data_IF_653217513944
#
_entry.id   IF_653217513944
#
_cell.length_a   1.000
_cell.length_b   1.000
_cell.length_c   1.000
_cell.angle_alpha   90.00
_cell.angle_beta   90.00
_cell.angle_gamma   90.00
#
_symmetry.space_group_name_H-M   'P 1'
#
loop_
_entity.id
_entity.type
_entity.pdbx_description
1 polymer ?
#
# COMPACT_ATOMS: atom_id res chain seq x y z
N UNK A 1 -48.83 6.29 34.38
CA UNK A 1 -48.00 7.38 33.63
C UNK A 1 -46.56 7.92 33.32
N UNK A 2 -45.93 7.43 34.19
CA UNK A 2 -44.31 7.39 34.19
C UNK A 2 -43.45 6.71 33.55
N UNK A 3 -43.93 5.29 32.89
CA UNK A 3 -43.32 4.63 32.11
C UNK A 3 -42.88 4.86 30.40
N UNK A 4 -44.08 5.46 29.68
CA UNK A 4 -43.65 6.29 28.77
C UNK A 4 -42.42 7.08 28.55
N UNK A 5 -42.22 7.87 29.41
CA UNK A 5 -41.41 9.24 29.06
C UNK A 5 -40.01 8.03 29.14
N UNK A 6 -40.00 7.11 29.79
CA UNK A 6 -38.37 6.01 29.89
C UNK A 6 -37.88 5.64 28.75
N UNK A 7 -39.41 5.32 28.38
CA UNK A 7 -39.05 4.48 26.88
C UNK A 7 -38.16 5.29 26.32
N UNK A 8 -39.27 6.53 25.69
CA UNK A 8 -38.68 7.54 24.47
C UNK A 8 -37.25 8.24 24.86
N UNK A 9 -37.00 8.14 26.33
CA UNK A 9 -35.19 8.17 26.53
C UNK A 9 -34.42 7.47 25.97
N UNK A 10 -34.35 6.37 26.50
CA UNK A 10 -33.41 5.29 25.98
C UNK A 10 -33.27 5.44 24.39
N UNK A 11 -34.36 5.42 23.27
CA UNK A 11 -34.45 5.45 22.39
C UNK A 11 -33.74 6.31 21.82
N UNK A 12 -34.06 7.62 22.08
CA UNK A 12 -33.40 8.80 21.74
C UNK A 12 -31.76 8.87 22.58
N UNK A 13 -31.69 8.16 23.05
CA UNK A 13 -30.33 7.98 23.46
C UNK A 13 -29.13 6.64 22.23
N UNK A 14 -30.16 5.71 22.08
CA UNK A 14 -29.60 4.87 21.08
C UNK A 14 -29.81 5.27 20.14
N UNK A 15 -30.19 6.36 20.01
CA UNK A 15 -30.04 7.41 18.20
C UNK A 15 -28.77 8.16 18.51
N UNK A 16 -28.63 8.72 19.96
CA UNK A 16 -27.41 9.47 19.81
C UNK A 16 -26.48 9.13 19.82
N UNK A 17 -26.60 7.16 20.40
CA UNK A 17 -25.04 6.94 20.44
C UNK A 17 -24.96 6.35 18.73
N UNK A 18 -26.00 5.95 17.84
CA UNK A 18 -26.06 5.44 16.29
C UNK A 18 -25.51 6.90 15.39
N UNK A 19 -25.27 8.18 16.29
CA UNK A 19 -24.77 9.47 15.48
C UNK A 19 -23.47 8.89 16.14
N UNK A 20 -22.59 8.52 16.40
CA UNK A 20 -21.77 8.31 15.96
C UNK A 20 -21.14 8.10 14.82
N UNK A 21 -21.44 9.35 13.70
CA UNK A 21 -21.01 9.50 12.42
C UNK A 21 -20.16 8.64 12.24
N UNK A 22 -20.03 7.21 11.37
CA UNK A 22 -19.33 7.02 10.51
C UNK A 22 -18.97 7.92 9.77
N UNK A 23 -17.82 8.97 9.41
CA UNK A 23 -17.66 9.71 8.30
C UNK A 23 -17.73 8.70 7.31
N UNK A 24 -18.57 9.75 6.41
CA UNK A 24 -18.61 9.08 4.44
C UNK A 24 -17.11 9.22 4.12
N UNK A 25 -17.03 8.93 2.76
CA UNK A 25 -15.86 8.81 2.13
C UNK A 25 -15.63 10.77 1.70
N UNK A 26 -17.14 11.11 1.00
CA UNK A 26 -17.12 12.47 0.99
C UNK A 26 -16.73 13.71 2.31
N UNK A 27 -17.23 13.38 3.17
CA UNK A 27 -16.69 13.93 4.75
C UNK A 27 -15.06 13.98 4.34
N UNK A 28 -14.56 12.67 4.82
CA UNK A 28 -13.02 12.40 4.65
C UNK A 28 -12.68 13.50 3.69
N UNK A 29 -12.76 13.11 2.51
CA UNK A 29 -12.35 14.21 0.80
C UNK A 29 -12.35 15.65 1.51
N UNK A 30 -13.41 16.21 1.92
CA UNK A 30 -13.59 17.54 2.31
C UNK A 30 -13.13 17.54 3.43
N UNK A 31 -12.83 16.89 4.72
CA UNK A 31 -11.74 17.36 5.67
C UNK A 31 -9.95 17.29 4.86
N UNK A 32 -9.95 16.36 4.32
CA UNK A 32 -8.46 16.64 3.69
C UNK A 32 -7.99 17.82 2.81
N UNK A 33 -9.02 17.97 1.51
CA UNK A 33 -9.26 18.99 1.17
C UNK A 33 -8.83 20.41 1.95
N UNK A 34 -9.79 20.92 3.01
CA UNK A 34 -9.68 21.77 3.84
C UNK A 34 -8.26 22.16 4.87
N UNK A 35 -7.81 20.66 4.66
CA UNK A 35 -6.24 20.68 5.29
C UNK A 35 -5.29 21.15 4.12
N UNK A 36 -5.15 20.51 3.27
CA UNK A 36 -4.36 21.21 2.14
C UNK A 36 -4.84 22.76 1.62
N UNK A 37 -5.90 23.12 1.82
CA UNK A 37 -6.09 24.47 1.39
C UNK A 37 -5.11 25.38 2.11
N UNK A 38 -4.86 24.85 3.77
CA UNK A 38 -3.91 25.93 4.47
C UNK A 38 -2.73 26.18 3.78
N UNK A 39 -2.18 25.60 2.97
CA UNK A 39 -0.71 25.16 1.88
C UNK A 39 -1.24 26.07 0.92
N UNK A 40 -2.24 26.43 0.64
CA UNK A 40 -2.61 27.56 -0.64
C UNK A 40 -1.33 28.87 -0.38
N UNK A 41 -0.65 29.59 -1.21
CA UNK A 41 0.26 30.85 -0.78
C UNK A 41 1.96 30.23 -0.11
N UNK A 42 1.78 29.18 0.18
CA UNK A 42 3.27 28.62 0.42
C UNK A 42 4.39 28.65 -0.46
N UNK A 43 5.26 29.17 -0.23
CA UNK A 43 6.63 28.70 -1.20
C UNK A 43 7.22 27.81 -1.58
N UNK A 44 7.55 26.96 -2.58
CA UNK A 44 8.44 25.78 -3.20
C UNK A 44 9.56 26.66 -3.65
N UNK A 45 11.17 26.22 -2.69
CA UNK A 45 11.98 26.55 -3.82
C UNK A 45 12.68 25.46 -4.45
N UNK A 46 13.12 25.70 -5.99
CA UNK A 46 13.54 24.82 -6.82
C UNK A 46 14.76 25.00 -7.40
N UNK A 47 15.12 23.97 -7.67
CA UNK A 47 16.44 24.62 -8.59
C UNK A 47 16.23 25.69 -9.90
N UNK A 48 14.95 25.07 -10.66
CA UNK A 48 13.74 26.01 -11.60
C UNK A 48 13.60 27.29 -11.19
N UNK A 49 13.43 27.25 -9.61
CA UNK A 49 13.49 28.52 -9.02
C UNK A 49 12.31 28.56 -8.05
N UNK A 50 11.93 29.83 -7.57
CA UNK A 50 11.06 29.42 -6.62
C UNK A 50 9.29 29.76 -7.30
N UNK A 51 8.35 28.91 -6.53
CA UNK A 51 7.23 28.83 -6.92
C UNK A 51 6.48 28.77 -5.42
N UNK A 52 4.78 29.01 -5.61
CA UNK A 52 4.21 29.42 -5.35
C UNK A 52 2.62 28.15 -5.22
N UNK A 53 2.33 27.88 -4.37
CA UNK A 53 1.37 27.08 -4.56
C UNK A 53 0.04 28.11 -4.59
N UNK A 54 -0.75 27.86 -5.40
CA UNK A 54 -1.84 28.92 -5.64
C UNK A 54 -2.89 27.71 -5.50
N UNK A 55 -3.05 26.78 -5.95
CA UNK A 55 -4.09 26.11 -5.45
C UNK A 55 -4.09 24.72 -5.23
N UNK A 56 -5.41 24.51 -4.64
CA UNK A 56 -4.95 22.24 -4.56
C UNK A 56 -6.36 21.79 -4.51
N UNK A 57 -6.67 20.59 -5.35
CA UNK A 57 -8.10 19.83 -5.65
C UNK A 57 -8.13 18.92 -4.61
N UNK A 58 -8.78 18.38 -4.08
CA UNK A 58 -9.04 17.14 -3.06
C UNK A 58 -10.52 16.47 -3.07
N UNK A 59 -10.82 15.82 -4.70
CA UNK A 59 -12.22 15.10 -4.61
C UNK A 59 -11.97 13.61 -4.92
N UNK A 60 -12.99 12.97 -4.98
CA UNK A 60 -13.33 11.63 -5.44
C UNK A 60 -12.58 11.75 -7.06
N UNK A 61 -13.49 13.04 -7.61
CA UNK A 61 -13.11 12.52 -9.04
C UNK A 61 -11.80 13.06 -9.68
N UNK A 62 -11.55 14.56 -8.92
CA UNK A 62 -9.91 15.05 -9.78
C UNK A 62 -8.96 15.61 -7.94
N UNK A 63 -7.59 14.79 -8.52
CA UNK A 63 -6.92 15.51 -7.22
C UNK A 63 -5.98 16.92 -8.34
N UNK A 64 -5.74 17.26 -7.79
CA UNK A 64 -4.78 18.63 -8.65
C UNK A 64 -3.80 19.51 -7.59
N UNK A 65 -2.84 20.16 -8.05
CA UNK A 65 -1.88 20.77 -7.51
C UNK A 65 -1.42 22.17 -8.78
N UNK A 66 -1.77 23.50 -8.57
CA UNK A 66 -1.57 24.31 -9.20
C UNK A 66 0.19 25.07 -8.59
N UNK A 67 1.07 25.37 -8.97
CA UNK A 67 1.83 25.92 -9.20
C UNK A 67 2.56 27.13 -9.90
N UNK A 68 2.69 28.30 -9.66
CA UNK A 68 2.98 29.54 -10.41
C UNK A 68 4.81 30.10 -9.73
N UNK A 69 5.40 29.78 -11.06
CA UNK A 69 6.35 30.60 -10.75
C UNK A 69 6.51 31.81 -10.25
N UNK A 70 7.26 32.45 -9.66
CA UNK A 70 7.40 33.83 -9.10
C UNK A 70 8.03 34.88 -10.00
N UNK A 71 8.98 34.27 -10.95
CA UNK A 71 9.36 35.32 -12.14
C UNK A 71 8.92 36.26 -12.45
N UNK A 72 9.50 37.48 -13.54
CA UNK A 72 7.92 38.38 -13.86
C UNK A 72 7.31 38.13 -14.63
N UNK A 73 7.35 36.66 -15.42
CA UNK A 73 6.26 36.04 -16.28
C UNK A 73 6.61 34.72 -15.79
N UNK A 74 5.90 34.65 -14.93
CA UNK A 74 5.35 33.91 -14.18
C UNK A 74 4.00 32.68 -14.82
N UNK A 75 4.15 31.57 -15.58
CA UNK A 75 3.15 30.49 -15.64
C UNK A 75 2.52 29.70 -14.62
N UNK A 76 1.91 29.53 -14.33
CA UNK A 76 1.05 28.88 -13.85
C UNK A 76 0.81 27.22 -14.14
N UNK A 77 1.20 26.20 -13.87
CA UNK A 77 1.36 24.42 -14.27
C UNK A 77 0.20 24.27 -13.06
N UNK A 78 -0.60 23.21 -13.62
CA UNK A 78 -1.37 22.40 -13.07
C UNK A 78 -0.81 21.06 -13.49
N UNK A 79 -0.61 20.42 -12.43
CA UNK A 79 -0.81 18.93 -12.56
C UNK A 79 -1.94 18.04 -11.65
N UNK A 80 -2.50 17.49 -12.66
CA UNK A 80 -4.13 17.17 -12.69
C UNK A 80 -4.22 15.30 -12.53
N UNK A 81 -4.84 14.84 -11.96
CA UNK A 81 -5.56 13.73 -11.66
C UNK A 81 -6.52 12.93 -12.13
N UNK A 82 -6.92 11.96 -12.60
CA UNK A 82 -8.54 12.42 -12.71
C UNK A 82 -8.42 10.08 -12.87
N UNK A 83 -9.99 10.04 -12.85
CA UNK A 83 -9.96 8.22 -13.22
C UNK A 83 -9.22 7.56 -11.89
N UNK A 84 -9.22 7.88 -10.54
CA UNK A 84 -8.19 7.25 -9.82
C UNK A 84 -9.21 6.38 -9.80
N UNK A 85 -7.94 5.08 -9.01
CA UNK A 85 -8.73 4.05 -8.61
C UNK A 85 -8.60 4.33 -6.93
N UNK A 86 -9.40 4.60 -6.04
CA UNK A 86 -9.39 5.03 -4.68
C UNK A 86 -9.69 3.30 -4.04
N UNK A 87 -9.96 2.78 -4.74
CA UNK A 87 -10.20 1.24 -4.16
C UNK A 87 -8.82 0.68 -4.22
N UNK A 88 -7.87 1.14 -5.24
CA UNK A 88 -6.55 0.45 -5.30
C UNK A 88 -5.47 1.34 -4.48
N UNK A 89 -6.16 2.32 -3.93
CA UNK A 89 -5.01 3.53 -2.61
C UNK A 89 -4.85 2.51 -1.50
N UNK A 90 -3.06 2.27 -1.18
CA UNK A 90 -2.51 1.36 -0.21
C UNK A 90 -1.43 1.78 0.24
N UNK A 91 -0.51 2.93 0.35
CA UNK A 91 0.31 3.76 1.15
C UNK A 91 0.06 5.21 0.85
N UNK A 92 0.68 5.88 1.86
CA UNK A 92 0.54 7.36 2.15
C UNK A 92 1.98 7.42 2.90
N UNK A 93 2.43 8.25 2.45
CA UNK A 93 3.92 9.06 3.35
C UNK A 93 3.56 10.51 3.73
N UNK A 94 3.78 11.00 4.51
CA UNK A 94 4.37 12.24 5.03
C UNK A 94 5.67 12.52 5.31
N UNK A 95 6.43 13.60 4.60
CA UNK A 95 7.43 14.04 4.98
C UNK A 95 8.03 15.53 4.95
N UNK A 96 9.14 15.51 5.56
CA UNK A 96 9.21 16.93 5.36
C UNK A 96 9.45 17.34 4.02
N UNK A 97 8.94 19.16 3.76
CA UNK A 97 9.35 19.40 2.43
C UNK A 97 10.96 20.49 2.09
N UNK A 98 11.99 19.76 1.77
CA UNK A 98 13.32 20.29 2.15
C UNK A 98 13.35 21.23 1.50
N UNK A 99 12.84 22.37 0.60
CA UNK A 99 12.42 23.55 0.50
C UNK A 99 11.50 24.50 1.39
N UNK A 100 11.22 23.71 2.18
CA UNK A 100 10.09 24.73 3.37
C UNK A 100 9.76 24.08 4.06
N UNK A 101 10.98 24.51 5.69
CA UNK A 101 10.30 23.76 6.68
C UNK A 101 8.55 24.17 7.55
N UNK A 102 7.93 24.82 6.63
CA UNK A 102 6.72 24.90 7.08
C UNK A 102 5.90 24.09 6.34
N UNK A 103 6.44 23.20 5.46
CA UNK A 103 5.40 22.42 4.77
C UNK A 103 6.00 20.76 5.06
N UNK A 104 4.72 20.04 4.74
CA UNK A 104 5.02 18.71 4.26
C UNK A 104 4.50 18.47 3.13
N UNK A 105 5.14 17.56 2.86
CA UNK A 105 4.61 16.82 1.27
C UNK A 105 3.69 15.37 1.86
N UNK A 106 2.24 15.21 1.18
CA UNK A 106 1.97 14.52 1.04
C UNK A 106 2.15 13.40 -0.29
N UNK A 107 2.44 12.44 -0.17
CA UNK A 107 2.87 11.65 -1.33
C UNK A 107 1.74 10.01 -1.03
N UNK A 108 0.57 9.96 -2.00
CA UNK A 108 -0.42 8.98 -1.95
C UNK A 108 0.45 7.74 -2.81
N UNK A 109 0.25 6.77 -3.07
CA UNK A 109 0.65 5.76 -3.42
C UNK A 109 -0.93 4.24 -4.20
N UNK A 110 -0.70 4.50 -5.01
CA UNK A 110 -2.26 3.15 -5.68
C UNK A 110 -1.58 2.08 -6.63
N UNK A 111 -2.21 1.34 -6.66
CA UNK A 111 -1.75 -0.09 -7.40
C UNK A 111 -1.80 0.14 -8.69
N UNK A 112 -2.74 0.46 -9.17
CA UNK A 112 -3.52 1.11 -10.81
C UNK A 112 -2.81 2.88 -10.83
N UNK A 113 -1.96 2.54 -11.83
CA UNK A 113 -1.96 3.92 -13.00
C UNK A 113 -3.05 4.21 -12.91
N UNK A 114 -3.40 5.61 -13.09
CA UNK A 114 -4.36 6.61 -13.48
C UNK A 114 -3.61 7.83 -14.30
N UNK A 115 -4.76 8.70 -14.60
CA UNK A 115 -4.13 10.01 -15.79
C UNK A 115 -3.78 10.65 -15.27
N UNK A 116 -2.71 11.20 -15.41
CA UNK A 116 -1.83 12.37 -15.13
C UNK A 116 -1.40 13.29 -15.82
N UNK A 117 -2.32 14.40 -16.16
CA UNK A 117 -1.74 15.60 -16.91
C UNK A 117 -0.94 16.74 -16.52
N UNK A 118 -0.42 17.86 -16.98
CA UNK A 118 0.46 18.28 -16.84
C UNK A 118 0.61 19.74 -17.79
N UNK A 119 -0.07 20.81 -17.58
CA UNK A 119 0.11 21.99 -18.76
C UNK A 119 -0.31 23.46 -17.67
N UNK A 120 0.03 24.27 -18.81
CA UNK A 120 -0.44 25.48 -18.15
C UNK A 120 -1.33 25.78 -17.56
N UNK A 121 -2.02 26.69 -17.04
CA UNK A 121 -3.65 26.90 -16.86
C UNK A 121 -4.57 27.84 -17.73
N UNK A 122 -3.79 28.25 -18.47
CA UNK A 122 -4.41 29.22 -20.17
C UNK A 122 -4.59 28.02 -20.97
N UNK A 123 -4.13 27.14 -20.66
CA UNK A 123 -4.24 25.51 -21.69
C UNK A 123 -5.90 24.77 -21.44
N UNK A 124 -6.42 23.68 -22.29
CA UNK A 124 -6.87 22.58 -21.90
C UNK A 124 -6.47 21.44 -21.78
N UNK A 125 -6.38 20.37 -20.80
CA UNK A 125 -5.37 19.91 -20.35
C UNK A 125 -5.16 19.04 -21.74
N UNK A 126 -3.86 17.86 -21.32
CA UNK A 126 -2.82 17.48 -22.05
C UNK A 126 -3.80 15.97 -23.44
N UNK A 127 -3.70 16.29 -24.24
CA UNK A 127 -3.97 15.15 -25.32
C UNK A 127 -3.68 13.90 -24.63
N UNK A 128 -2.05 13.58 -24.89
CA UNK A 128 -1.83 12.59 -24.29
C UNK A 128 -0.99 12.52 -22.94
N UNK A 129 -2.27 12.02 -21.95
CA UNK A 129 -1.87 12.21 -20.65
C UNK A 129 -0.93 11.19 -20.35
N UNK A 130 -0.40 11.60 -19.39
CA UNK A 130 0.78 10.03 -18.72
C UNK A 130 -0.17 9.38 -17.87
N UNK A 131 0.47 8.40 -17.67
CA UNK A 131 0.13 7.48 -16.27
C UNK A 131 0.97 7.15 -15.37
N UNK A 132 0.54 7.73 -14.30
CA UNK A 132 1.44 7.96 -12.62
C UNK A 132 0.63 6.98 -11.60
N UNK A 133 1.06 6.15 -10.94
CA UNK A 133 0.33 5.39 -9.77
C UNK A 133 0.81 6.42 -8.50
N UNK A 134 1.06 7.77 -8.07
CA UNK A 134 1.54 8.16 -7.35
C UNK A 134 0.61 9.72 -7.63
N UNK A 135 0.44 10.28 -6.49
CA UNK A 135 -0.30 11.51 -6.12
C UNK A 135 0.76 12.52 -5.40
N UNK A 136 1.10 13.28 -5.25
CA UNK A 136 2.11 14.36 -4.61
C UNK A 136 1.45 15.78 -4.40
N UNK A 137 1.06 16.47 -2.98
CA UNK A 137 0.56 17.35 -2.55
C UNK A 137 1.35 17.93 -1.11
N UNK A 138 0.79 19.64 -0.79
CA UNK A 138 1.32 19.47 0.62
C UNK A 138 0.41 20.47 1.11
N UNK A 139 0.91 20.16 2.60
CA UNK A 139 0.22 20.83 3.68
C UNK A 139 1.49 21.31 4.20
N UNK A 140 0.78 22.11 5.43
CA UNK A 140 1.09 22.92 6.67
C UNK A 140 2.12 21.68 7.22
N UNK A 141 3.14 21.93 8.09
CA UNK A 141 3.70 21.28 8.45
C UNK A 141 3.31 20.56 10.26
N UNK A 142 2.54 21.44 10.54
CA UNK A 142 1.54 21.70 12.09
C UNK A 142 0.54 20.78 11.95
N UNK A 143 0.07 20.39 9.80
CA UNK A 143 -1.16 19.92 10.34
C UNK A 143 -0.86 18.61 9.82
N UNK A 144 0.10 17.96 9.95
CA UNK A 144 1.00 16.23 9.78
C UNK A 144 -0.24 15.46 10.25
N UNK A 145 -0.80 15.57 11.89
CA UNK A 145 -0.89 14.44 12.29
C UNK A 145 -2.82 14.61 11.50
N UNK A 146 -3.12 15.61 11.86
CA UNK A 146 -4.84 15.53 11.45
C UNK A 146 -4.71 15.27 10.10
N UNK A 147 -3.72 15.15 8.47
CA UNK A 147 -3.63 14.86 7.58
C UNK A 147 -3.50 13.02 8.02
N UNK A 148 -2.68 12.67 8.53
CA UNK A 148 -2.18 11.41 9.10
C UNK A 148 -3.65 10.44 9.37
N UNK A 149 -4.85 11.29 9.89
CA UNK A 149 -5.53 10.43 10.60
C UNK A 149 -6.73 10.19 9.84
N UNK A 150 -6.98 11.17 8.90
CA UNK A 150 -7.66 11.17 7.68
C UNK A 150 -7.06 10.57 6.40
N UNK A 151 -6.24 10.74 5.98
CA UNK A 151 -5.98 9.27 5.36
C UNK A 151 -5.58 7.64 6.19
N UNK A 152 -5.61 7.38 7.17
CA UNK A 152 -6.14 6.23 8.26
C UNK A 152 -7.73 5.80 7.61
N UNK A 153 -8.31 7.08 7.89
CA UNK A 153 -9.90 6.76 7.73
C UNK A 153 -9.98 6.73 6.22
N UNK A 154 -9.27 7.33 5.39
CA UNK A 154 -9.60 6.82 3.91
C UNK A 154 -9.33 5.78 3.54
N UNK A 155 -8.27 5.33 4.46
CA UNK A 155 -8.41 3.24 4.33
C UNK A 155 -9.37 2.59 4.53
N UNK A 156 -10.06 2.60 5.98
CA UNK A 156 -11.13 2.14 6.38
C UNK A 156 -12.30 2.27 5.60
N UNK A 157 -12.43 3.17 4.70
CA UNK A 157 -13.61 3.47 4.15
C UNK A 157 -13.45 2.98 2.73
N UNK A 158 -12.29 2.52 2.37
CA UNK A 158 -12.21 1.60 0.76
C UNK A 158 -13.15 0.37 0.65
N UNK A 159 -13.30 0.32 -0.43
CA UNK A 159 -14.65 -1.24 -0.41
C UNK A 159 -13.91 -1.99 -0.51
N UNK A 160 -14.41 -3.00 0.51
CA UNK A 160 -13.90 -4.35 0.33
C UNK A 160 -13.76 -5.27 -0.98
N UNK A 161 -12.55 -5.74 -1.58
CA UNK A 161 -12.95 -6.73 -2.54
C UNK A 161 -13.40 -7.92 -1.86
N UNK A 162 -14.72 -8.34 -3.01
CA UNK A 162 -14.75 -9.72 -3.24
C UNK A 162 -13.92 -10.23 -3.05
N UNK A 163 -14.02 -11.70 -2.60
CA UNK A 163 -12.83 -13.01 -2.83
C UNK A 163 -12.79 -12.96 -4.24
N UNK A 164 -11.55 -13.70 -4.33
CA UNK A 164 -11.21 -14.07 -5.40
C UNK A 164 -11.96 -15.37 -6.46
N UNK A 165 -12.94 -15.51 -7.28
CA UNK A 165 -13.58 -16.47 -7.88
C UNK A 165 -12.64 -17.95 -7.74
N UNK A 166 -11.43 -17.78 -8.05
CA UNK A 166 -10.43 -18.32 -8.10
C UNK A 166 -9.99 -19.25 -6.93
N UNK A 167 -10.21 -18.46 -5.65
CA UNK A 167 -9.65 -18.90 -4.20
C UNK A 167 -10.91 -20.10 -4.07
N UNK A 168 -12.01 -20.09 -4.14
CA UNK A 168 -12.99 -21.32 -4.48
C UNK A 168 -12.40 -22.89 -4.88
N UNK A 169 -11.70 -22.71 -6.56
CA UNK A 169 -11.05 -23.70 -6.60
C UNK A 169 -9.42 -23.83 -6.49
N UNK A 170 -8.91 -23.02 -5.66
CA UNK A 170 -7.52 -23.32 -4.94
C UNK A 170 -7.61 -24.25 -4.04
N UNK A 171 -8.88 -23.58 -2.86
CA UNK A 171 -9.36 -24.69 -2.21
C UNK A 171 -10.08 -25.94 -2.28
N UNK A 172 -10.41 -26.83 -3.51
CA UNK A 172 -10.26 -27.93 -3.98
C UNK A 172 -9.60 -28.66 -4.08
N UNK A 173 -8.54 -28.01 -4.79
CA UNK A 173 -6.98 -28.54 -5.56
C UNK A 173 -6.34 -29.68 -4.20
N UNK A 174 -5.90 -30.45 -4.77
CA UNK A 174 -5.07 -31.49 -3.95
C UNK A 174 -3.78 -30.66 -3.45
N UNK A 175 -2.87 -31.19 -2.66
CA UNK A 175 -1.72 -30.71 -2.04
C UNK A 175 -0.46 -30.67 -3.25
N UNK A 176 -0.59 -31.55 -4.66
CA UNK A 176 0.22 -31.72 -5.55
C UNK A 176 -0.15 -30.48 -6.39
N UNK A 177 -1.76 -30.30 -6.74
CA UNK A 177 -2.20 -29.71 -7.70
C UNK A 177 -2.18 -27.95 -7.21
N UNK A 178 -1.53 -27.64 -5.97
CA UNK A 178 -1.47 -26.35 -5.12
C UNK A 178 -0.52 -26.12 -5.30
N UNK A 179 0.82 -27.32 -4.87
CA UNK A 179 2.28 -26.73 -5.13
C UNK A 179 2.34 -27.02 -6.50
N UNK A 180 1.82 -27.36 -7.64
CA UNK A 180 2.16 -26.99 -8.78
C UNK A 180 1.99 -25.72 -9.41
N UNK A 181 0.37 -25.46 -8.55
CA UNK A 181 0.06 -24.03 -9.34
C UNK A 181 1.02 -22.68 -8.80
N UNK A 182 0.86 -23.10 -7.30
CA UNK A 182 1.95 -21.96 -6.76
C UNK A 182 3.55 -21.91 -7.00
N UNK A 183 3.77 -22.90 -7.59
CA UNK A 183 5.27 -22.96 -8.02
C UNK A 183 5.48 -22.12 -9.52
N UNK A 184 4.23 -22.44 -9.90
CA UNK A 184 4.42 -21.80 -11.58
C UNK A 184 4.19 -20.19 -11.57
N UNK A 185 3.08 -19.82 -10.27
CA UNK A 185 3.15 -18.57 -10.08
C UNK A 185 3.94 -17.53 -9.55
N UNK A 186 4.83 -18.11 -8.42
CA UNK A 186 5.57 -17.50 -7.86
C UNK A 186 7.37 -18.02 -8.69
N UNK A 187 6.99 -18.85 -10.34
CA UNK A 187 8.31 -18.37 -10.85
C UNK A 187 8.26 -17.62 -11.68
N UNK A 188 6.94 -16.89 -11.82
CA UNK A 188 6.49 -15.81 -12.89
C UNK A 188 6.67 -14.55 -12.45
N UNK A 189 6.92 -14.48 -10.68
CA UNK A 189 5.94 -12.89 -10.17
C UNK A 189 6.74 -12.84 -8.67
N UNK A 190 7.89 -13.55 -9.00
CA UNK A 190 8.47 -13.28 -7.54
C UNK A 190 9.56 -12.25 -7.72
N UNK A 191 9.62 -11.32 -6.57
CA UNK A 191 10.78 -10.42 -6.63
C UNK A 191 11.38 -10.43 -5.11
N UNK A 192 12.76 -10.10 -5.20
CA UNK A 192 12.71 -9.16 -4.04
C UNK A 192 13.53 -8.34 -3.83
N UNK A 193 13.53 -7.48 -3.22
CA UNK A 193 14.57 -5.63 -3.06
C UNK A 193 14.97 -5.10 -4.03
N UNK A 194 15.79 -4.05 -3.76
CA UNK A 194 16.31 -3.00 -5.13
C UNK A 194 17.49 -4.47 -5.28
N UNK A 195 18.28 -4.91 -4.74
CA UNK A 195 19.42 -5.46 -4.35
C UNK A 195 19.39 -6.95 -4.63
N UNK A 196 18.30 -7.71 -4.88
CA UNK A 196 17.99 -9.03 -4.68
C UNK A 196 17.59 -9.29 -6.25
N UNK A 197 18.82 -10.38 -6.51
CA UNK A 197 18.46 -11.18 -7.69
C UNK A 197 18.88 -12.76 -7.80
N UNK A 198 18.63 -13.20 -9.47
CA UNK A 198 18.43 -14.15 -9.20
C UNK A 198 17.76 -15.42 -7.92
N UNK A 199 16.64 -14.77 -7.99
CA UNK A 199 15.61 -15.26 -7.02
C UNK A 199 15.45 -16.91 -7.79
N UNK A 200 15.38 -17.80 -7.28
CA UNK A 200 15.09 -19.32 -7.24
C UNK A 200 14.35 -20.13 -6.62
N UNK A 201 13.22 -20.78 -6.56
CA UNK A 201 13.20 -21.62 -5.46
C UNK A 201 13.68 -23.22 -5.64
N UNK A 202 14.52 -23.63 -5.03
CA UNK A 202 15.01 -24.26 -5.00
C UNK A 202 14.20 -25.87 -4.10
N UNK A 203 13.30 -25.32 -3.28
CA UNK A 203 12.00 -26.93 -3.20
C UNK A 203 10.64 -26.19 -2.57
N UNK A 204 9.52 -26.92 -2.64
CA UNK A 204 8.27 -26.11 -2.05
C UNK A 204 7.77 -27.49 -1.70
N UNK A 205 6.68 -27.78 -0.15
CA UNK A 205 6.36 -28.55 0.35
C UNK A 205 5.33 -28.33 1.16
N UNK A 206 4.33 -29.01 1.71
CA UNK A 206 3.10 -28.70 2.68
C UNK A 206 3.56 -27.39 3.54
N UNK A 207 5.11 -27.73 4.09
CA UNK A 207 5.45 -26.78 5.55
C UNK A 207 6.06 -25.29 5.17
N UNK A 208 6.71 -25.26 3.84
CA UNK A 208 7.72 -24.12 3.42
C UNK A 208 8.02 -24.75 2.13
N UNK A 209 8.93 -22.73 1.98
CA UNK A 209 9.01 -22.81 0.26
C UNK A 209 10.64 -22.52 0.45
N UNK A 210 12.08 -23.18 -0.08
CA UNK A 210 12.85 -23.15 -0.15
C UNK A 210 13.22 -21.92 -1.40
N UNK A 211 14.15 -21.02 -1.20
CA UNK A 211 14.42 -19.91 -1.99
C UNK A 211 16.05 -19.57 -1.99
N UNK A 212 16.74 -19.21 -2.97
CA UNK A 212 18.08 -18.70 -3.03
C UNK A 212 17.91 -17.76 -4.11
N UNK A 213 18.86 -16.74 -3.78
CA UNK A 213 18.98 -15.81 -4.09
C UNK A 213 20.28 -14.90 -4.16
N UNK A 214 20.75 -13.54 -4.70
CA UNK A 214 21.97 -12.92 -4.48
C UNK A 214 21.32 -11.52 -4.23
N UNK A 215 21.89 -11.33 -3.07
CA UNK A 215 21.72 -9.69 -2.26
C UNK A 215 22.93 -9.42 -2.22
N UNK A 216 23.27 -7.79 -2.58
CA UNK A 216 24.65 -7.25 -2.87
C UNK A 216 26.07 -8.18 -2.91
N UNK A 217 25.86 -9.24 -3.96
CA UNK A 217 27.08 -9.79 -4.34
C UNK A 217 26.98 -11.27 -3.62
N UNK A 218 26.09 -11.63 -2.65
CA UNK A 218 26.20 -12.77 -1.46
C UNK A 218 25.15 -13.44 -2.02
N UNK A 219 25.20 -14.34 -1.64
CA UNK A 219 24.26 -15.65 -2.18
C UNK A 219 23.88 -16.05 -1.12
N UNK A 220 22.07 -16.25 -1.05
CA UNK A 220 21.18 -16.45 0.81
C UNK A 220 20.42 -17.70 0.03
N UNK A 221 20.05 -17.74 0.89
CA UNK A 221 18.78 -19.11 0.89
C UNK A 221 17.47 -18.43 2.20
N UNK A 222 16.52 -18.43 1.87
CA UNK A 222 15.17 -18.29 2.48
C UNK A 222 14.29 -19.40 2.55
N UNK A 223 13.88 -19.85 4.07
CA UNK A 223 13.01 -20.39 4.20
C UNK A 223 12.00 -19.52 4.65
N UNK A 224 10.59 -19.78 3.68
CA UNK A 224 9.72 -19.40 3.55
C UNK A 224 8.21 -20.02 3.66
N UNK A 225 8.11 -19.98 5.37
CA UNK A 225 7.13 -20.94 6.09
C UNK A 225 5.45 -20.96 5.05
N UNK A 226 4.85 -21.83 4.75
CA UNK A 226 3.27 -21.62 4.12
C UNK A 226 2.23 -21.08 5.06
N UNK A 227 2.41 -21.12 6.32
CA UNK A 227 1.62 -20.69 7.35
C UNK A 227 1.28 -18.90 7.61
N UNK A 228 1.67 -18.72 6.52
CA UNK A 228 1.41 -16.91 6.79
C UNK A 228 0.27 -16.72 6.91
N UNK A 229 0.28 -14.91 7.77
CA UNK A 229 -0.38 -14.23 8.49
C UNK A 229 -1.32 -13.65 6.86
N UNK A 230 -0.81 -13.07 6.54
CA UNK A 230 -1.02 -11.97 5.18
C UNK A 230 -0.08 -12.09 3.85
N UNK A 231 0.05 -11.63 2.64
CA UNK A 231 0.95 -10.61 2.29
C UNK A 231 0.15 -9.28 2.13
N UNK A 232 1.62 -8.80 2.45
CA UNK A 232 1.32 -7.06 3.05
C UNK A 232 0.71 -6.43 1.11
N UNK A 233 0.58 -5.23 1.67
CA UNK A 233 0.22 -4.10 0.21
C UNK A 233 1.72 -4.33 -1.03
N UNK A 234 2.80 -4.38 -0.20
CA UNK A 234 3.67 -4.76 -0.97
C UNK A 234 4.18 -6.07 -1.52
N UNK A 235 3.53 -6.93 -1.26
CA UNK A 235 3.66 -8.28 -1.83
C UNK A 235 4.65 -9.24 -0.95
N UNK A 236 4.99 -8.66 0.12
CA UNK A 236 5.82 -9.27 1.18
C UNK A 236 4.90 -10.23 2.07
N UNK A 237 5.48 -11.64 2.26
CA UNK A 237 4.78 -12.53 3.27
C UNK A 237 5.14 -12.21 4.19
N UNK A 238 4.00 -12.42 5.43
CA UNK A 238 4.39 -11.68 6.71
C UNK A 238 2.94 -12.71 7.72
N UNK A 239 4.29 -12.76 8.78
CA UNK A 239 3.78 -13.81 10.09
C UNK A 239 3.21 -13.32 11.01
N UNK A 240 2.99 -14.13 12.09
CA UNK A 240 2.59 -13.56 13.26
C UNK A 240 3.78 -13.53 14.02
N UNK A 241 4.69 -14.24 14.25
CA UNK A 241 5.84 -14.41 14.84
C UNK A 241 7.26 -14.15 13.76
N UNK A 242 8.20 -14.36 14.28
CA UNK A 242 9.56 -14.28 13.60
C UNK A 242 9.85 -15.92 13.88
N UNK A 243 9.33 -16.29 12.47
CA UNK A 243 9.25 -17.92 11.48
C UNK A 243 9.95 -17.95 9.99
N UNK A 244 9.91 -16.71 9.08
CA UNK A 244 11.06 -16.42 7.76
C UNK A 244 12.14 -16.69 8.18
N UNK A 245 12.90 -17.33 8.00
CA UNK A 245 14.45 -17.02 8.02
C UNK A 245 14.89 -17.07 6.57
N UNK A 246 16.54 -16.50 6.90
CA UNK A 246 17.58 -16.08 5.59
C UNK A 246 18.88 -16.63 6.65
N UNK A 247 19.96 -17.44 5.51
CA UNK A 247 20.81 -17.32 5.85
C UNK A 247 21.92 -16.92 4.40
N UNK A 248 23.41 -16.46 5.34
CA UNK A 248 24.04 -15.99 4.02
C UNK A 248 24.95 -17.55 4.06
N UNK A 249 25.47 -17.97 2.51
CA UNK A 249 26.03 -18.94 2.12
C UNK A 249 27.20 -18.62 1.08
N UNK A 250 27.92 -17.43 1.50
CA UNK A 250 29.22 -17.24 0.70
C UNK A 250 30.30 -17.47 1.48
N UNK A 251 31.12 -18.33 1.00
CA UNK A 251 32.30 -18.73 2.09
C UNK A 251 33.24 -17.68 2.51
N UNK A 252 32.99 -16.43 2.62
CA UNK A 252 34.34 -15.61 2.99
C UNK A 252 34.44 -14.59 3.94
N UNK A 253 32.46 -14.61 4.75
CA UNK A 253 33.04 -13.67 5.79
C UNK A 253 32.62 -14.01 6.86
N UNK A 254 32.89 -13.39 8.00
CA UNK A 254 32.59 -12.95 9.58
C UNK A 254 31.17 -13.47 10.03
N UNK A 255 30.15 -13.84 9.26
CA UNK A 255 28.69 -13.94 9.84
C UNK A 255 28.40 -15.33 8.61
N UNK A 256 29.51 -15.97 8.18
CA UNK A 256 29.35 -17.10 7.53
C UNK A 256 28.04 -18.10 8.16
N UNK A 257 26.93 -18.86 7.51
CA UNK A 257 26.21 -19.84 7.82
C UNK A 257 25.11 -19.30 9.10
N UNK A 258 24.83 -17.86 9.74
CA UNK A 258 24.48 -18.07 10.77
C UNK A 258 22.47 -17.75 10.08
N UNK A 259 21.91 -18.23 10.74
CA UNK A 259 20.40 -18.16 10.27
C UNK A 259 19.51 -17.02 11.19
N UNK A 260 19.15 -16.38 10.43
CA UNK A 260 18.25 -15.00 10.84
C UNK A 260 17.19 -15.03 10.57
N UNK A 261 16.27 -14.72 12.16
CA UNK A 261 14.73 -15.17 11.69
C UNK A 261 13.83 -13.43 11.75
N UNK A 262 12.87 -13.67 10.90
CA UNK A 262 11.96 -12.23 10.75
C UNK A 262 10.48 -12.46 10.36
N UNK A 263 9.50 -11.76 10.92
CA UNK A 263 7.67 -12.13 10.69
C UNK A 263 7.48 -11.70 9.15
N UNK A 264 9.30 -10.80 8.53
CA UNK A 264 8.86 -11.09 7.12
C UNK A 264 10.05 -11.64 6.17
N UNK A 265 9.21 -12.61 4.96
CA UNK A 265 9.73 -13.01 3.91
C UNK A 265 11.13 -12.13 3.39
N UNK A 266 12.21 -12.71 3.34
CA UNK A 266 13.18 -11.86 2.51
C UNK A 266 12.98 -11.55 0.85
N UNK A 267 11.86 -11.81 0.38
CA UNK A 267 11.48 -12.50 -0.60
C UNK A 267 9.74 -12.38 -0.93
N UNK A 268 9.13 -11.53 -1.83
CA UNK A 268 7.87 -10.95 -1.75
C UNK A 268 7.38 -11.35 -3.33
N UNK A 269 5.96 -11.01 -4.03
CA UNK A 269 5.37 -11.41 -4.94
C UNK A 269 5.17 -9.23 -6.11
N UNK A 270 5.47 -9.38 -6.95
CA UNK A 270 5.19 -8.25 -7.96
C UNK A 270 4.07 -7.68 -7.08
N UNK A 271 3.98 -6.39 -6.97
CA UNK A 271 3.12 -5.83 -6.13
C UNK A 271 1.61 -4.98 -6.43
N UNK A 272 1.92 -5.61 -7.82
CA UNK A 272 0.92 -4.79 -9.00
C UNK A 272 -0.20 -5.60 -9.02
N UNK A 273 -0.43 -6.66 -8.98
CA UNK A 273 -1.31 -7.99 -9.07
C UNK A 273 -2.12 -8.71 -8.08
N UNK A 274 -3.52 -7.30 -7.43
CA UNK A 274 -3.93 -7.63 -6.02
C UNK A 274 -4.93 -9.07 -6.11
N UNK A 275 -5.41 -9.28 -7.65
CA UNK A 275 -5.78 -10.96 -7.61
C UNK A 275 -4.98 -12.36 -7.10
N UNK A 276 -4.15 -11.49 -7.62
CA UNK A 276 -2.68 -12.72 -7.84
C UNK A 276 -2.44 -12.80 -6.50
N UNK A 277 -2.06 -11.84 -5.76
CA UNK A 277 -1.67 -11.89 -4.56
C UNK A 277 -2.69 -12.36 -3.17
N UNK A 278 -3.60 -12.51 -3.72
CA UNK A 278 -5.07 -12.60 -3.22
C UNK A 278 -5.06 -14.16 -3.00
N UNK A 279 -4.87 -14.64 -4.10
CA UNK A 279 -5.07 -16.18 -4.97
C UNK A 279 -3.71 -16.74 -4.25
N UNK A 280 -2.34 -16.51 -4.26
CA UNK A 280 -0.80 -16.78 -3.94
C UNK A 280 -1.52 -16.78 -2.24
N UNK A 281 -1.71 -15.56 -1.58
CA UNK A 281 -2.55 -16.11 -0.23
C UNK A 281 -3.19 -17.42 0.48
N UNK A 282 -4.12 -17.72 -0.64
CA UNK A 282 -4.93 -18.46 -0.38
C UNK A 282 -4.71 -19.73 -0.61
N UNK A 283 -3.46 -20.44 -1.68
CA UNK A 283 -2.77 -21.14 -1.81
C UNK A 283 -1.64 -21.42 -0.92
N UNK A 284 -1.27 -20.52 -0.45
CA UNK A 284 0.07 -20.53 0.67
C UNK A 284 -1.10 -20.90 2.11
N UNK A 285 -2.13 -20.40 2.26
CA UNK A 285 -2.51 -21.01 3.59
C UNK A 285 -3.11 -22.46 3.45
N UNK A 286 -3.54 -23.04 2.03
CA UNK A 286 -4.53 -24.13 2.04
C UNK A 286 -3.08 -25.26 2.15
N UNK A 287 -2.04 -24.71 1.63
CA UNK A 287 -0.68 -25.96 2.07
C UNK A 287 -0.19 -25.70 2.81
N UNK A 288 -0.44 -24.93 3.78
CA UNK A 288 0.00 -25.19 5.24
C UNK A 288 -1.23 -25.98 5.95
N UNK A 289 -2.21 -26.37 5.37
CA UNK A 289 -3.65 -26.94 6.12
C UNK A 289 -3.28 -28.33 5.95
N UNK A 290 -2.38 -28.77 5.11
CA UNK A 290 -1.61 -30.05 4.95
C UNK A 290 -0.22 -30.49 5.98
N UNK A 291 0.21 -29.43 6.12
CA UNK A 291 1.61 -29.55 7.15
C UNK A 291 1.23 -29.65 8.76
N UNK A 292 1.57 -31.20 8.57
CA UNK A 292 1.29 -32.03 9.73
C UNK A 292 2.64 -31.49 10.93
N UNK A 293 2.27 -30.36 11.52
CA UNK A 293 3.20 -30.76 12.70
C UNK A 293 2.80 -31.13 13.88
N UNK A 294 3.37 -32.49 13.74
CA UNK A 294 3.50 -33.65 15.06
C UNK A 294 2.31 -34.39 15.74
N UNK A 295 1.26 -34.36 14.85
CA UNK A 295 0.41 -35.65 15.50
C UNK A 295 0.62 -36.59 15.32
N UNK A 296 1.76 -37.65 15.37
CA UNK A 296 2.39 -38.65 15.47
C UNK A 296 3.54 -39.11 16.56
N UNK A 297 3.48 -38.92 17.79
CA UNK A 297 3.91 -39.97 18.91
C UNK A 297 3.84 -38.89 19.82
N UNK A 298 2.79 -39.30 20.68
CA UNK A 298 2.46 -40.08 21.99
C UNK A 298 0.88 -40.22 22.60
#
# INVERSE_FOLDING_TARGET
>A
MKRKNFLLLAVFLQLAFLHSFAQTKEQVHASIQKLLNKAVGQKLSSFTGDKKITKQVFSSAEVSLNEKNLNKYGTEWVHRYTDIPWNDFYEHVIFDESSNNKLNMLKMRFKKSFKSEFFTSDKPGDEDARKYNTIELYLLAKDAEAMEEQMKLLYTLREKRPESAFNAKIRAFTKEQTITWLKAKLLEKMEGGQFDQDIRIVSMDECKIKVTYTSLGRKWEADIPTAIQEITDHGVFKYATKIASKKNNSPDMLVDGERTYSEYAAIGIDENDEELMDNIGCAMKHLAGFCKNGSSSR
#
